data_IF_100083236809
#
_entry.id   IF_100083236809
#
_cell.length_a   1.000
_cell.length_b   1.000
_cell.length_c   1.000
_cell.angle_alpha   90.00
_cell.angle_beta   90.00
_cell.angle_gamma   90.00
#
_symmetry.space_group_name_H-M   'P 1'
#
loop_
_entity.id
_entity.type
_entity.pdbx_description
1 polymer ?
#
# COMPACT_ATOMS: atom_id res chain seq x y z
N UNK A 1 17.49 -4.90 -4.67
CA UNK A 1 16.74 -3.57 -4.12
C UNK A 1 14.95 -3.84 -3.84
N UNK A 2 14.93 -3.23 -3.37
CA UNK A 2 13.43 -3.62 -3.32
C UNK A 2 12.28 -3.39 -4.09
N UNK A 3 11.17 -3.84 -4.43
CA UNK A 3 10.66 -3.97 -5.63
C UNK A 3 8.94 -3.72 -4.74
N UNK A 4 8.34 -2.23 -5.45
CA UNK A 4 7.04 -1.22 -4.81
C UNK A 4 6.42 -1.53 -5.77
N UNK A 5 5.30 -0.64 -6.08
CA UNK A 5 4.17 -0.14 -7.32
C UNK A 5 4.89 1.50 -7.20
N UNK A 6 5.09 1.49 -8.66
CA UNK A 6 4.97 2.69 -9.00
C UNK A 6 4.67 3.74 -8.40
N UNK A 7 3.30 4.19 -8.10
CA UNK A 7 2.65 5.03 -7.57
C UNK A 7 3.04 5.14 -5.77
N UNK A 8 3.65 4.01 -5.40
CA UNK A 8 4.10 3.81 -4.09
C UNK A 8 5.52 4.53 -3.92
N UNK A 9 6.09 4.44 -4.80
CA UNK A 9 7.31 4.78 -4.97
C UNK A 9 7.61 6.59 -4.35
N UNK A 10 6.89 7.11 -5.06
CA UNK A 10 6.43 8.25 -4.89
C UNK A 10 5.64 8.96 -3.28
N UNK A 11 5.63 8.04 -2.69
CA UNK A 11 5.14 8.32 -1.00
C UNK A 11 5.61 8.94 -0.27
N UNK A 12 5.16 10.30 0.21
CA UNK A 12 5.62 11.03 1.40
C UNK A 12 4.68 11.29 2.29
N UNK A 13 5.50 11.11 3.38
CA UNK A 13 3.76 11.12 4.62
C UNK A 13 3.62 12.63 4.69
N UNK A 14 2.47 12.86 4.47
CA UNK A 14 2.06 14.43 4.58
C UNK A 14 1.34 14.47 6.28
N UNK A 15 1.69 13.50 7.24
CA UNK A 15 0.76 14.43 8.30
C UNK A 15 -0.35 14.07 8.95
N UNK A 16 -1.24 13.32 7.85
CA UNK A 16 -2.32 13.20 7.65
C UNK A 16 -3.34 12.85 8.73
N UNK A 17 -2.34 12.41 10.54
CA UNK A 17 -2.70 11.78 11.23
C UNK A 17 -3.23 10.51 12.27
N UNK A 18 -3.92 9.61 10.87
CA UNK A 18 -4.78 8.32 11.50
C UNK A 18 -3.69 7.16 11.63
N UNK A 19 -2.82 7.37 11.35
CA UNK A 19 -1.64 6.55 12.13
C UNK A 19 -1.72 6.50 13.92
N UNK A 20 -2.09 8.41 13.93
CA UNK A 20 -1.50 8.69 15.54
C UNK A 20 -2.99 7.86 16.41
N UNK A 21 -3.85 8.67 15.50
CA UNK A 21 -5.59 8.77 15.76
C UNK A 21 -5.84 7.04 16.01
N UNK A 22 -5.29 6.03 15.47
CA UNK A 22 -5.94 4.98 15.48
C UNK A 22 -5.30 4.33 17.03
N UNK A 23 -4.62 4.71 18.03
CA UNK A 23 -4.18 4.07 19.26
C UNK A 23 -2.87 3.21 19.49
N UNK A 24 -2.51 2.54 18.14
CA UNK A 24 -1.19 1.15 18.35
C UNK A 24 -0.74 1.26 19.20
N UNK A 25 -0.05 2.36 19.56
CA UNK A 25 0.90 2.41 20.67
C UNK A 25 0.40 3.08 21.59
N UNK A 26 0.36 2.75 23.55
CA UNK A 26 -0.26 3.53 23.95
C UNK A 26 -1.16 4.11 24.20
N UNK A 27 -2.21 3.67 23.61
CA UNK A 27 -3.36 4.55 23.72
C UNK A 27 -3.89 5.70 25.13
N UNK A 28 -3.82 6.79 25.15
CA UNK A 28 -5.15 7.53 26.17
C UNK A 28 -5.82 7.11 26.09
N UNK A 29 -7.20 7.37 27.31
CA UNK A 29 -8.17 7.13 27.09
C UNK A 29 -9.57 7.08 26.78
N UNK A 30 -9.20 7.99 25.51
CA UNK A 30 -9.69 8.62 24.10
C UNK A 30 -9.28 7.68 23.34
N UNK A 31 -8.94 6.63 23.21
CA UNK A 31 -7.81 5.82 22.74
C UNK A 31 -7.35 6.53 21.56
N UNK A 32 -6.24 7.55 21.40
CA UNK A 32 -5.79 8.24 20.47
C UNK A 32 -4.45 8.25 21.14
N UNK A 33 -3.20 7.82 20.14
CA UNK A 33 -1.87 7.71 20.58
C UNK A 33 -1.68 9.09 21.63
N UNK A 34 -0.80 8.80 22.82
CA UNK A 34 -0.53 9.73 23.89
C UNK A 34 0.43 10.64 22.94
N UNK A 35 1.00 11.02 22.12
CA UNK A 35 2.03 11.53 21.52
C UNK A 35 0.84 12.39 20.01
N UNK A 36 -0.21 11.91 20.32
CA UNK A 36 -1.08 12.71 18.65
C UNK A 36 -1.31 13.68 19.30
N UNK A 37 -0.76 15.00 18.43
CA UNK A 37 -1.64 16.39 19.02
C UNK A 37 -2.66 16.71 17.32
N UNK A 38 -3.98 17.16 17.92
CA UNK A 38 -4.85 16.96 16.95
C UNK A 38 -4.44 19.05 16.73
N UNK A 39 -3.81 19.31 16.46
CA UNK A 39 -3.53 20.93 15.79
C UNK A 39 -3.66 20.78 14.42
N UNK A 40 -3.47 22.15 13.92
CA UNK A 40 -3.49 22.46 12.35
C UNK A 40 -2.32 21.19 11.45
N UNK A 41 -1.69 20.63 12.04
CA UNK A 41 -0.47 20.12 11.71
C UNK A 41 -0.50 18.51 11.59
N UNK A 42 -1.49 18.35 12.66
CA UNK A 42 -1.49 16.82 12.93
C UNK A 42 -0.31 15.61 13.12
N UNK A 43 -0.34 15.04 13.79
CA UNK A 43 0.31 14.12 13.76
C UNK A 43 1.36 13.98 14.88
N UNK A 44 2.65 13.36 15.24
CA UNK A 44 3.22 12.84 16.09
C UNK A 44 4.05 14.29 16.98
N UNK A 45 3.69 14.52 18.35
CA UNK A 45 4.78 15.44 18.79
C UNK A 45 6.05 15.11 19.31
N UNK A 46 6.40 13.35 19.46
CA UNK A 46 7.26 12.75 19.14
C UNK A 46 8.15 13.05 18.20
N UNK A 47 7.82 12.84 17.03
CA UNK A 47 7.99 13.17 15.72
C UNK A 47 8.99 14.54 15.43
N UNK A 48 7.88 15.75 15.82
CA UNK A 48 8.05 17.07 15.74
C UNK A 48 9.18 17.52 16.43
N UNK A 49 9.14 16.97 17.92
CA UNK A 49 10.77 17.44 18.84
C UNK A 49 11.62 16.63 18.70
N UNK A 50 12.17 15.26 18.04
CA UNK A 50 12.87 14.44 18.39
C UNK A 50 13.37 13.44 16.78
N UNK A 51 12.48 13.95 15.78
CA UNK A 51 12.65 13.42 14.44
C UNK A 51 11.85 11.77 14.46
N UNK A 52 11.87 12.12 13.01
CA UNK A 52 11.45 10.22 12.82
C UNK A 52 12.12 9.24 13.22
N UNK A 53 13.27 8.78 13.55
CA UNK A 53 13.80 8.08 14.27
C UNK A 53 13.75 7.86 15.64
N UNK A 54 12.98 8.95 16.21
CA UNK A 54 12.67 8.58 18.02
C UNK A 54 11.43 7.95 17.91
N UNK A 55 10.38 7.39 17.01
CA UNK A 55 9.01 7.21 16.60
C UNK A 55 9.06 5.52 16.99
N UNK A 56 8.28 5.12 17.42
CA UNK A 56 8.06 3.84 18.05
C UNK A 56 8.74 2.98 16.19
N UNK A 57 8.90 1.63 16.76
CA UNK A 57 9.28 0.83 15.26
C UNK A 57 7.98 0.84 14.11
N UNK A 58 6.87 0.23 14.96
CA UNK A 58 5.11 0.26 14.26
C UNK A 58 5.15 1.94 13.33
N UNK A 59 5.38 2.95 14.23
CA UNK A 59 4.87 3.65 13.43
C UNK A 59 5.97 4.24 12.68
N UNK A 60 7.37 3.88 12.92
CA UNK A 60 8.37 3.82 11.32
C UNK A 60 8.12 3.26 10.23
N UNK A 61 7.45 1.83 10.60
CA UNK A 61 7.49 1.06 9.67
C UNK A 61 6.08 1.65 8.71
N UNK A 62 5.11 1.98 9.52
CA UNK A 62 3.95 2.63 8.69
C UNK A 62 3.77 3.59 7.74
N UNK A 63 2.95 3.03 6.65
CA UNK A 63 2.10 2.83 6.26
C UNK A 63 2.77 1.60 5.41
N UNK A 64 4.09 1.51 5.36
CA UNK A 64 4.91 0.52 4.96
C UNK A 64 4.42 -1.18 5.29
N UNK A 65 4.07 -1.92 4.28
CA UNK A 65 4.06 -3.19 4.63
C UNK A 65 5.10 -4.62 3.70
N UNK A 66 6.24 -4.90 4.68
CA UNK A 66 6.89 -5.80 3.35
C UNK A 66 6.69 -7.15 3.75
N UNK A 67 7.46 -7.92 2.83
CA UNK A 67 7.13 -8.46 2.63
C UNK A 67 8.03 -9.77 1.92
N UNK A 68 8.90 -10.47 2.74
CA UNK A 68 10.42 -11.28 2.04
C UNK A 68 9.95 -12.29 1.59
N UNK A 69 9.89 -12.49 0.37
CA UNK A 69 9.99 -13.73 -0.36
C UNK A 69 10.92 -14.13 -1.42
N UNK A 70 11.31 -15.46 -2.01
CA UNK A 70 12.00 -16.09 -2.84
C UNK A 70 12.26 -14.98 -3.94
N UNK A 71 10.85 -14.05 -4.16
CA UNK A 71 11.08 -13.12 -5.59
C UNK A 71 11.80 -11.88 -4.93
N UNK A 72 12.24 -12.10 -3.73
CA UNK A 72 12.53 -10.78 -3.39
C UNK A 72 12.13 -9.96 -1.98
N UNK A 73 12.27 -8.99 -1.61
CA UNK A 73 11.63 -8.13 -1.31
C UNK A 73 10.65 -7.03 -1.41
N UNK A 74 9.27 -7.60 -1.57
CA UNK A 74 8.46 -6.29 -1.82
C UNK A 74 7.62 -5.57 -0.58
N UNK A 75 7.53 -4.31 -1.23
CA UNK A 75 7.42 -3.47 -0.47
C UNK A 75 5.75 -2.80 -0.78
N UNK A 76 4.94 -2.60 0.22
CA UNK A 76 2.93 -2.07 -0.75
C UNK A 76 3.09 -1.00 0.70
N UNK A 77 2.31 -0.02 0.66
CA UNK A 77 1.60 0.56 1.24
C UNK A 77 0.28 0.04 1.85
N UNK A 78 -0.41 0.00 3.24
CA UNK A 78 -1.28 0.05 3.80
C UNK A 78 -2.51 1.56 3.44
N UNK A 79 -4.03 1.33 2.96
CA UNK A 79 -4.57 1.93 2.50
C UNK A 79 -5.28 2.66 3.68
N UNK A 80 -5.43 2.17 4.95
CA UNK A 80 -5.24 2.65 6.30
C UNK A 80 -4.27 4.04 6.49
N UNK A 81 -3.27 4.43 5.81
CA UNK A 81 -2.81 5.88 5.54
C UNK A 81 -3.69 6.36 4.66
N UNK A 82 -4.22 7.82 4.37
CA UNK A 82 -5.38 8.47 3.23
C UNK A 82 -4.11 8.98 2.50
N UNK A 83 -3.00 9.46 2.93
CA UNK A 83 -1.86 9.81 1.89
C UNK A 83 -1.62 8.61 1.06
N UNK A 84 -1.66 7.61 1.57
CA UNK A 84 -0.83 6.37 0.81
C UNK A 84 -2.09 5.76 -0.76
N UNK A 85 -3.64 6.13 0.25
CA UNK A 85 -4.71 5.59 -0.48
C UNK A 85 -4.89 7.09 -1.70
N UNK A 86 -4.55 7.89 -1.25
CA UNK A 86 -4.77 9.09 -2.33
C UNK A 86 -4.12 9.11 -3.78
N UNK A 87 -3.01 7.88 -3.68
CA UNK A 87 -1.88 7.98 -4.42
C UNK A 87 -2.37 6.95 -5.47
N UNK A 88 -3.55 6.02 -5.31
CA UNK A 88 -4.28 5.55 -6.13
C UNK A 88 -5.05 6.19 -7.47
N UNK A 89 -5.58 7.42 -6.73
CA UNK A 89 -6.03 8.22 -7.84
C UNK A 89 -4.73 9.01 -8.37
N UNK A 90 -4.27 8.74 -9.20
CA UNK A 90 -3.24 9.42 -9.00
C UNK A 90 -2.86 8.85 -11.03
N UNK A 91 -1.98 9.91 -11.84
CA UNK A 91 -1.95 9.55 -13.20
C UNK A 91 -0.62 8.48 -13.13
N UNK A 92 -0.01 8.19 -12.63
CA UNK A 92 1.14 6.96 -12.60
C UNK A 92 1.26 5.96 -13.09
N UNK A 93 2.15 5.34 -13.77
CA UNK A 93 1.80 4.04 -14.63
C UNK A 93 1.62 3.08 -13.44
N UNK A 94 0.61 2.21 -14.02
CA UNK A 94 0.56 1.05 -12.75
C UNK A 94 1.92 0.21 -13.07
N UNK A 95 2.75 0.13 -12.22
CA UNK A 95 4.04 -0.71 -12.30
C UNK A 95 5.16 -1.18 -11.13
N UNK A 96 5.39 -2.31 -11.32
CA UNK A 96 6.22 -2.82 -10.42
C UNK A 96 7.57 -2.32 -10.72
N UNK A 97 8.02 -1.47 -9.77
CA UNK A 97 9.57 -0.88 -9.91
C UNK A 97 10.47 -1.05 -8.60
N UNK A 98 11.60 -1.49 -8.72
CA UNK A 98 12.68 -1.50 -7.73
C UNK A 98 13.01 0.25 -6.95
N UNK A 99 12.96 0.23 -6.08
CA UNK A 99 13.36 1.49 -5.11
C UNK A 99 14.65 1.40 -4.64
N UNK A 100 15.49 2.46 -4.81
CA UNK A 100 16.35 2.61 -4.18
C UNK A 100 16.26 3.13 -2.49
N UNK A 101 15.41 2.39 -1.62
CA UNK A 101 15.33 2.37 -0.42
C UNK A 101 16.69 1.58 0.47
N UNK A 102 17.60 2.38 1.20
CA UNK A 102 18.11 1.58 2.15
C UNK A 102 18.04 1.46 3.33
N UNK A 103 16.50 1.59 3.80
CA UNK A 103 15.99 1.01 4.86
C UNK A 103 15.95 -0.55 5.10
N UNK A 104 16.23 -0.60 6.57
CA UNK A 104 15.72 -2.56 6.48
C UNK A 104 14.80 -2.47 7.25
N UNK A 105 14.04 -3.32 5.84
CA UNK A 105 12.38 -3.96 5.85
C UNK A 105 12.58 -4.74 6.71
N UNK A 106 11.77 -4.73 7.75
CA UNK A 106 11.42 -5.61 9.06
C UNK A 106 9.85 -5.97 8.29
N UNK A 107 9.36 -7.05 7.94
CA UNK A 107 8.33 -7.47 7.42
C UNK A 107 7.85 -9.18 7.73
N UNK A 108 7.04 -10.21 7.08
CA UNK A 108 6.78 -11.02 6.66
C UNK A 108 7.53 -11.80 6.24
N UNK A 109 8.42 -12.62 6.82
CA UNK A 109 9.37 -13.42 6.19
C UNK A 109 8.42 -14.85 5.56
N UNK A 110 8.49 -14.46 3.95
CA UNK A 110 7.54 -15.85 3.51
C UNK A 110 8.32 -16.69 2.87
N UNK A 111 9.61 -16.52 2.89
CA UNK A 111 10.55 -17.52 2.09
C UNK A 111 10.56 -18.79 2.34
N UNK A 112 10.17 -19.07 3.48
CA UNK A 112 10.19 -20.64 3.43
C UNK A 112 8.36 -21.28 3.85
N UNK A 113 7.39 -20.33 3.49
CA UNK A 113 6.26 -20.64 3.47
C UNK A 113 5.17 -20.69 2.35
N UNK A 114 4.78 -21.32 2.46
CA UNK A 114 4.20 -21.62 0.67
C UNK A 114 3.48 -20.12 0.17
N UNK A 115 3.61 -19.86 -0.74
CA UNK A 115 3.03 -18.97 -1.65
C UNK A 115 1.50 -18.62 -1.16
N UNK A 116 0.56 -17.14 -1.32
CA UNK A 116 -0.55 -17.18 -1.06
C UNK A 116 -1.47 -17.80 -2.19
N UNK A 117 -2.60 -18.17 -1.81
CA UNK A 117 -3.89 -18.95 -2.45
C UNK A 117 -3.79 -17.91 -3.59
N UNK A 118 -4.45 -18.30 -4.65
CA UNK A 118 -4.88 -17.04 -5.47
C UNK A 118 -6.28 -16.57 -5.79
N UNK A 119 -7.06 -18.27 -5.15
CA UNK A 119 -8.40 -18.30 -4.38
C UNK A 119 -8.25 -19.42 -3.64
N UNK A 120 -9.08 -20.05 -2.68
CA UNK A 120 -9.37 -21.21 -2.43
C UNK A 120 -9.62 -22.30 -2.79
N UNK A 121 -8.15 -23.31 -2.56
CA UNK A 121 -7.77 -24.36 -3.46
C UNK A 121 -7.02 -24.25 -4.42
N UNK A 122 -6.59 -22.86 -5.12
CA UNK A 122 -5.89 -22.66 -5.84
C UNK A 122 -4.47 -22.52 -5.51
N UNK A 123 -3.60 -23.53 -4.81
CA UNK A 123 -2.28 -23.25 -4.74
C UNK A 123 -1.53 -22.61 -5.66
N UNK A 124 -0.59 -21.88 -5.43
CA UNK A 124 0.44 -21.21 -6.89
C UNK A 124 2.28 -21.55 -5.90
N UNK A 125 3.22 -21.89 -6.86
CA UNK A 125 4.20 -21.83 -6.76
C UNK A 125 4.93 -20.57 -6.69
N UNK A 126 6.11 -20.22 -6.57
CA UNK A 126 6.53 -18.81 -6.77
C UNK A 126 6.62 -17.98 -8.10
N UNK A 127 6.76 -19.16 -9.37
CA UNK A 127 6.70 -18.91 -10.58
C UNK A 127 5.63 -18.47 -11.14
N UNK A 128 4.43 -19.06 -10.44
CA UNK A 128 3.32 -18.42 -10.98
C UNK A 128 2.62 -17.36 -10.01
N UNK A 129 3.34 -16.85 -9.08
CA UNK A 129 3.09 -15.90 -8.57
C UNK A 129 3.54 -14.73 -9.01
N UNK A 130 4.83 -15.07 -9.87
CA UNK A 130 5.51 -13.73 -10.45
C UNK A 130 4.84 -14.16 -11.61
N UNK A 131 4.62 -14.48 -12.52
CA UNK A 131 3.56 -14.87 -13.55
C UNK A 131 2.09 -14.05 -13.56
N UNK A 132 1.86 -13.93 -12.42
CA UNK A 132 0.28 -13.91 -12.16
C UNK A 132 0.44 -12.24 -11.50
N UNK A 133 1.77 -11.48 -11.24
CA UNK A 133 1.90 -9.87 -10.91
C UNK A 133 1.83 -10.05 -12.50
N UNK A 134 2.94 -10.11 -12.99
CA UNK A 134 2.96 -9.67 -14.48
C UNK A 134 1.76 -9.28 -14.83
N UNK A 135 1.11 -10.91 -15.56
CA UNK A 135 -0.31 -10.49 -16.05
C UNK A 135 -1.30 -9.77 -15.28
N UNK A 136 -1.39 -9.62 -13.89
CA UNK A 136 -2.18 -8.51 -13.42
C UNK A 136 -1.80 -7.21 -13.55
N UNK A 137 -0.70 -6.89 -13.57
CA UNK A 137 -0.21 -5.08 -13.89
C UNK A 137 -0.88 -5.18 -15.38
N UNK A 138 -0.17 -5.75 -16.62
CA UNK A 138 -0.84 -5.69 -17.42
C UNK A 138 -2.35 -5.24 -17.94
N UNK A 139 -2.87 -6.45 -17.29
CA UNK A 139 -4.37 -6.30 -17.41
C UNK A 139 -4.70 -4.84 -16.90
N UNK A 140 -4.33 -4.37 -15.59
CA UNK A 140 -4.51 -2.75 -15.13
C UNK A 140 -4.20 -1.93 -15.83
N UNK A 141 -3.47 -1.58 -16.58
CA UNK A 141 -2.25 -0.52 -17.50
C UNK A 141 -3.43 -0.93 -18.66
N UNK A 142 -3.77 -1.98 -18.99
CA UNK A 142 -4.88 -2.07 -20.25
C UNK A 142 -6.34 -1.10 -20.05
N UNK A 143 -7.04 -1.20 -18.69
CA UNK A 143 -8.12 -0.76 -18.13
C UNK A 143 -8.27 0.52 -17.65
N UNK A 144 -6.80 1.09 -17.06
CA UNK A 144 -6.70 2.57 -17.33
C UNK A 144 -6.89 3.03 -18.70
N UNK A 145 -6.17 2.28 -19.57
CA UNK A 145 -6.50 3.73 -20.78
C UNK A 145 -7.78 3.24 -21.60
N UNK A 146 -8.37 2.55 -21.29
CA UNK A 146 -9.65 1.90 -21.40
C UNK A 146 -10.91 3.21 -20.65
N UNK A 147 -10.75 2.98 -19.28
CA UNK A 147 -11.79 3.79 -18.47
C UNK A 147 -11.30 5.16 -19.27
N UNK A 148 -10.39 5.58 -18.85
CA UNK A 148 -10.19 6.96 -19.67
C UNK A 148 -10.65 7.48 -21.27
N UNK A 149 -10.85 6.69 -21.82
CA UNK A 149 -10.99 6.65 -23.21
C UNK A 149 -12.76 6.42 -23.34
N UNK A 150 -13.19 5.69 -21.96
CA UNK A 150 -14.69 5.80 -22.09
C UNK A 150 -15.18 6.66 -21.39
N UNK A 151 -14.47 7.89 -20.11
CA UNK A 151 -14.89 8.83 -19.59
C UNK A 151 -15.21 10.18 -20.58
N UNK A 152 -14.25 10.19 -21.72
CA UNK A 152 -13.99 11.26 -23.14
C UNK A 152 -14.98 10.55 -23.67
N UNK A 153 -15.73 9.80 -24.14
CA UNK A 153 -16.23 9.24 -24.59
C UNK A 153 -17.99 8.99 -24.80
N UNK A 154 -18.40 9.66 -23.62
CA UNK A 154 -19.97 9.99 -23.38
C UNK A 154 -20.57 9.08 -22.55
N UNK A 155 -21.41 9.19 -22.51
CA UNK A 155 -22.69 7.99 -21.15
C UNK A 155 -22.45 7.01 -21.47
N UNK A 156 -21.33 6.11 -20.08
CA UNK A 156 -21.94 4.58 -20.30
C UNK A 156 -22.83 4.17 -20.65
N UNK A 157 -22.84 2.96 -21.57
CA UNK A 157 -24.55 2.23 -21.61
C UNK A 157 -24.51 1.24 -20.53
N UNK A 158 -25.15 0.70 -19.66
CA UNK A 158 -25.42 -0.41 -18.56
C UNK A 158 -25.61 -1.81 -19.49
N UNK A 159 -24.40 -1.92 -20.26
CA UNK A 159 -24.47 -3.57 -21.01
C UNK A 159 -22.48 -3.82 -20.27
N UNK A 160 -22.98 -4.89 -20.33
CA UNK A 160 -21.79 -5.92 -20.73
C UNK A 160 -21.06 -5.76 -20.05
N UNK A 161 -20.91 -6.87 -18.81
CA UNK A 161 -19.75 -7.98 -18.17
C UNK A 161 -19.67 -7.72 -16.30
N UNK A 162 -19.73 -9.33 -15.95
CA UNK A 162 -19.83 -9.38 -14.70
C UNK A 162 -18.62 -9.09 -13.58
N UNK A 163 -18.11 -8.13 -13.69
CA UNK A 163 -16.66 -7.74 -12.82
C UNK A 163 -16.79 -6.78 -12.06
N UNK A 164 -17.97 -6.67 -11.27
CA UNK A 164 -18.46 -5.58 -10.44
C UNK A 164 -18.59 -6.38 -8.65
N UNK A 165 -18.25 -7.67 -8.65
CA UNK A 165 -18.47 -8.18 -7.69
C UNK A 165 -16.94 -8.73 -6.63
N UNK A 166 -15.79 -7.84 -6.65
CA UNK A 166 -14.33 -7.92 -6.11
C UNK A 166 -14.04 -6.70 -5.32
N UNK A 167 -14.59 -5.98 -5.05
CA UNK A 167 -14.18 -5.26 -3.59
C UNK A 167 -15.39 -5.11 -2.60
N UNK A 168 -15.26 -5.75 -1.92
CA UNK A 168 -16.07 -5.55 -0.24
C UNK A 168 -15.01 -7.33 0.46
N UNK A 169 -14.43 -6.30 1.60
CA UNK A 169 -13.98 -6.92 2.49
C UNK A 169 -12.42 -6.23 3.11
#
# INVERSE_FOLDING_TARGET
MPRVLSFHAAYACRHSGPCCSAGWIEPRDDGRCRHFEPDSSGGSTLQRAHGHAALPHACRQFPRVATISPLGVSVTLSSFCPTAASLLFGDEPFAIVEHPDSRVYEGLDARRVMPPLLRPGMLMDWKAVARWEELAIAAHSDHHHDVDRRIHAGPLRPADGPWLLFISC
#
